data_IF_580518206225
#
_entry.id   IF_580518206225
#
_cell.length_a   1.000
_cell.length_b   1.000
_cell.length_c   1.000
_cell.angle_alpha   90.00
_cell.angle_beta   90.00
_cell.angle_gamma   90.00
#
_symmetry.space_group_name_H-M   'P 1'
#
loop_
_entity.id
_entity.type
_entity.pdbx_description
1 polymer ?
#
# COMPACT_ATOMS: atom_id res chain seq x y z
N UNK A 1 11.63 14.78 -7.15
CA UNK A 1 10.05 14.24 -7.43
C UNK A 1 9.63 13.47 -6.11
N UNK A 2 8.64 14.00 -5.00
CA UNK A 2 8.50 13.45 -3.60
C UNK A 2 7.49 12.72 -5.01
N UNK A 3 7.78 11.17 -4.84
CA UNK A 3 6.83 10.19 -4.75
C UNK A 3 5.31 10.11 -4.24
N UNK A 4 4.25 10.99 -4.51
CA UNK A 4 3.40 10.46 -3.92
C UNK A 4 2.66 9.17 -3.22
N UNK A 5 2.49 8.65 -1.87
CA UNK A 5 2.41 7.35 -1.67
C UNK A 5 1.22 7.05 -1.90
N UNK A 6 0.63 6.53 -2.90
CA UNK A 6 -0.85 6.10 -3.11
C UNK A 6 -1.54 4.60 -2.40
N UNK A 7 -2.35 4.97 -1.38
CA UNK A 7 -2.77 3.64 -0.82
C UNK A 7 -3.66 3.30 -1.44
N UNK A 8 -4.32 2.38 -1.10
CA UNK A 8 -6.16 1.54 -1.69
C UNK A 8 -6.85 1.32 -0.46
N UNK A 9 -7.72 1.61 -0.28
CA UNK A 9 -9.20 0.86 0.61
C UNK A 9 -8.99 -0.63 0.89
N UNK A 10 -8.96 -1.05 2.03
CA UNK A 10 -7.92 -2.17 2.94
C UNK A 10 -9.21 -3.57 2.37
N UNK A 11 -10.48 -2.76 1.78
CA UNK A 11 -11.71 -3.66 1.19
C UNK A 11 -11.60 -3.77 -0.14
N UNK A 12 -10.70 -3.13 -0.98
CA UNK A 12 -10.89 -2.78 -2.47
C UNK A 12 -11.45 -4.10 -3.24
N UNK A 13 -12.07 -4.28 -4.17
CA UNK A 13 -12.29 -5.26 -5.11
C UNK A 13 -11.11 -5.31 -5.68
N UNK A 14 -11.15 -6.64 -6.77
CA UNK A 14 -10.26 -6.85 -7.37
C UNK A 14 -9.99 -5.61 -8.73
N UNK A 15 -10.85 -5.30 -8.90
CA UNK A 15 -10.90 -3.94 -10.19
C UNK A 15 -10.40 -2.95 -9.89
N UNK A 16 -10.66 -2.41 -8.36
CA UNK A 16 -10.05 -1.19 -7.62
C UNK A 16 -8.48 -1.75 -8.13
N UNK A 17 -8.18 -3.09 -7.08
CA UNK A 17 -6.99 -3.16 -7.03
C UNK A 17 -6.06 -3.13 -8.53
N UNK A 18 -6.47 -4.38 -9.45
CA UNK A 18 -6.10 -4.18 -10.47
C UNK A 18 -5.82 -2.85 -11.56
N UNK A 19 -6.99 -1.63 -11.67
CA UNK A 19 -6.68 -0.71 -11.57
C UNK A 19 -5.42 0.03 -10.95
N UNK A 20 -5.47 0.22 -10.00
CA UNK A 20 -4.05 0.72 -9.25
C UNK A 20 -3.28 0.02 -9.29
N UNK A 21 -2.67 -0.78 -9.90
CA UNK A 21 -1.33 -1.68 -10.23
C UNK A 21 -1.18 -1.84 -11.61
N UNK A 22 -2.30 -1.75 -12.64
CA UNK A 22 -2.27 -1.25 -13.95
C UNK A 22 -1.66 0.43 -13.83
N UNK A 23 -2.07 1.07 -13.32
CA UNK A 23 -1.99 2.51 -14.12
C UNK A 23 -1.17 3.76 -12.98
N UNK A 24 -0.20 2.52 -11.77
CA UNK A 24 0.96 3.37 -11.21
C UNK A 24 2.01 2.84 -11.79
N UNK A 25 3.33 3.44 -11.83
CA UNK A 25 4.44 3.11 -12.61
C UNK A 25 5.48 2.95 -11.30
N UNK A 26 5.14 2.67 -10.50
CA UNK A 26 5.89 1.63 -9.40
C UNK A 26 5.50 -0.15 -9.62
N UNK A 27 4.47 -0.01 -10.25
CA UNK A 27 3.90 -1.71 -10.26
C UNK A 27 4.23 -2.11 -11.46
N UNK A 28 4.61 -3.39 -11.77
CA UNK A 28 5.13 -4.14 -13.15
C UNK A 28 4.57 -5.70 -12.82
N UNK A 29 3.55 -6.11 -14.03
CA UNK A 29 3.16 -7.31 -14.14
C UNK A 29 4.52 -8.12 -14.00
N UNK A 30 4.54 -9.45 -13.56
CA UNK A 30 5.92 -10.34 -13.44
C UNK A 30 5.15 -11.84 -14.17
N UNK A 31 5.38 -11.88 -15.41
CA UNK A 31 5.36 -13.27 -15.67
C UNK A 31 5.97 -14.45 -15.29
N UNK A 32 5.78 -14.90 -13.82
CA UNK A 32 6.42 -16.26 -13.11
C UNK A 32 5.77 -17.49 -13.34
N UNK A 33 6.15 -18.18 -14.30
CA UNK A 33 6.12 -19.59 -14.42
C UNK A 33 5.71 -20.25 -13.70
N UNK A 34 6.00 -20.00 -12.46
CA UNK A 34 5.38 -21.04 -11.17
C UNK A 34 4.36 -20.40 -10.42
N UNK A 35 3.47 -19.46 -10.76
CA UNK A 35 1.84 -19.10 -10.42
C UNK A 35 1.12 -18.67 -11.60
N UNK A 36 1.12 -19.54 -12.15
CA UNK A 36 -0.16 -19.99 -12.96
C UNK A 36 -1.45 -19.50 -13.16
N UNK A 37 -1.77 -19.51 -11.18
CA UNK A 37 -2.99 -19.61 -10.57
C UNK A 37 -3.19 -18.69 -10.34
N UNK A 38 -2.31 -17.35 -10.35
CA UNK A 38 -1.88 -16.19 -10.14
C UNK A 38 -1.89 -14.57 -11.28
N UNK A 39 -1.89 -13.94 -11.15
CA UNK A 39 -1.44 -12.36 -11.41
C UNK A 39 -0.66 -11.80 -10.81
N UNK A 40 0.68 -11.80 -10.84
CA UNK A 40 2.13 -11.70 -9.96
C UNK A 40 2.26 -10.03 -9.98
N UNK A 41 2.17 -8.91 -9.37
CA UNK A 41 2.76 -7.73 -9.50
C UNK A 41 3.83 -7.28 -8.60
N UNK A 42 4.89 -6.94 -8.79
CA UNK A 42 6.44 -6.37 -8.16
C UNK A 42 5.87 -4.95 -8.38
N UNK A 43 6.74 -4.16 -7.02
CA UNK A 43 7.28 -3.19 -6.78
C UNK A 43 8.74 -2.43 -7.63
N UNK A 44 8.66 -2.19 -8.71
CA UNK A 44 10.05 -1.95 -9.06
C UNK A 44 10.89 -1.18 -8.71
N UNK A 45 10.93 -0.72 -7.01
CA UNK A 45 11.66 -0.27 -6.20
C UNK A 45 12.25 -1.05 -5.09
N UNK A 46 11.62 -2.00 -4.93
CA UNK A 46 12.19 -3.27 -3.82
C UNK A 46 12.06 -4.61 -4.92
N UNK A 47 13.84 -5.07 -5.02
CA UNK A 47 13.96 -6.44 -5.58
C UNK A 47 14.12 -7.03 -4.12
N UNK A 48 13.59 -8.31 -4.52
CA UNK A 48 13.93 -9.72 -3.86
C UNK A 48 12.65 -10.34 -2.94
N UNK A 49 11.55 -10.31 -3.34
CA UNK A 49 10.31 -10.51 -2.32
C UNK A 49 9.82 -9.14 -2.02
N UNK A 50 8.85 -7.98 -2.03
CA UNK A 50 7.65 -8.77 -2.36
C UNK A 50 6.43 -8.77 -3.29
N UNK A 51 5.96 -9.83 -3.75
CA UNK A 51 4.47 -9.82 -5.01
C UNK A 51 3.81 -9.57 -4.23
N UNK A 52 2.73 -8.80 -4.79
CA UNK A 52 1.15 -8.72 -4.73
C UNK A 52 0.62 -9.66 -5.63
N UNK A 53 -0.03 -10.91 -5.07
CA UNK A 53 -0.77 -12.05 -5.73
C UNK A 53 -2.34 -11.44 -5.97
N UNK A 54 -2.74 -11.29 -7.65
CA UNK A 54 -3.78 -11.64 -7.40
C UNK A 54 -4.89 -12.37 -8.22
N UNK A 55 -6.17 -13.03 -7.64
CA UNK A 55 -6.42 -14.09 -9.05
C UNK A 55 -6.93 -13.68 -9.98
N UNK A 56 -6.86 -14.50 -10.84
CA UNK A 56 -6.92 -14.31 -12.31
C UNK A 56 -8.63 -14.02 -12.35
N UNK A 57 -9.00 -13.28 -13.27
CA UNK A 57 -10.46 -13.27 -13.66
C UNK A 57 -10.91 -14.15 -14.25
N UNK A 58 -10.32 -15.17 -14.50
CA UNK A 58 -10.93 -16.80 -15.03
C UNK A 58 -11.08 -17.47 -14.08
N UNK A 59 -10.50 -17.21 -12.69
CA UNK A 59 -10.10 -18.34 -11.61
C UNK A 59 -11.49 -17.91 -10.61
N UNK A 60 -12.23 -16.53 -10.86
CA UNK A 60 -12.92 -16.05 -9.67
C UNK A 60 -14.17 -16.95 -9.38
N UNK A 61 -14.89 -17.69 -10.23
CA UNK A 61 -16.11 -18.03 -9.95
C UNK A 61 -15.52 -19.81 -8.86
N UNK A 62 -14.27 -19.95 -8.81
CA UNK A 62 -13.63 -21.09 -8.35
C UNK A 62 -13.34 -20.78 -7.02
N UNK A 63 -13.13 -19.63 -6.86
CA UNK A 63 -12.59 -18.97 -5.39
C UNK A 63 -13.80 -18.83 -4.27
N UNK A 64 -14.07 -19.03 -3.24
CA UNK A 64 -15.17 -19.14 -2.44
C UNK A 64 -14.76 -17.58 -1.44
N UNK A 65 -13.46 -17.30 -1.33
CA UNK A 65 -12.95 -15.82 -0.46
C UNK A 65 -12.36 -15.15 -1.36
N UNK A 66 -13.03 -14.60 -2.48
CA UNK A 66 -11.92 -13.82 -3.44
C UNK A 66 -12.20 -12.51 -2.19
N UNK A 67 -13.16 -11.75 -1.86
CA UNK A 67 -12.88 -10.97 -0.81
C UNK A 67 -11.53 -10.96 0.04
N UNK A 68 -11.42 -12.17 0.46
CA UNK A 68 -10.18 -12.06 1.19
C UNK A 68 -9.26 -12.40 0.88
N UNK A 69 -8.85 -12.85 -0.16
CA UNK A 69 -7.88 -12.61 -0.94
C UNK A 69 -7.41 -11.19 -1.46
N UNK A 70 -8.77 -10.34 -1.98
CA UNK A 70 -8.43 -9.10 -2.35
C UNK A 70 -8.04 -7.66 -1.20
N UNK A 71 -8.45 -8.40 0.15
CA UNK A 71 -7.93 -7.57 1.37
C UNK A 71 -7.16 -7.73 1.55
N UNK A 72 -6.06 -9.17 1.64
CA UNK A 72 -5.14 -9.53 1.66
C UNK A 72 -4.05 -8.89 0.27
N UNK A 73 -4.33 -8.60 -0.56
CA UNK A 73 -3.61 -7.91 -2.05
C UNK A 73 -3.64 -6.72 -1.44
N UNK A 74 -4.88 -5.81 -0.75
CA UNK A 74 -4.53 -4.57 -0.13
C UNK A 74 -4.03 -4.52 0.76
N UNK A 75 -3.96 -5.58 1.74
CA UNK A 75 -2.32 -5.11 2.75
C UNK A 75 -1.11 -5.30 2.58
N UNK A 76 -0.65 -6.21 1.71
CA UNK A 76 0.21 -6.04 0.85
C UNK A 76 1.21 -4.70 -0.06
N UNK A 77 -0.24 -4.38 -0.77
CA UNK A 77 0.26 -3.02 -1.45
C UNK A 77 0.24 -2.25 -0.55
N UNK A 78 -0.16 -1.69 0.67
CA UNK A 78 -0.45 -0.57 1.70
C UNK A 78 1.08 -0.57 3.09
N UNK A 79 1.41 -2.20 2.76
CA UNK A 79 2.40 -2.09 4.16
C UNK A 79 3.96 -1.70 3.18
N UNK A 80 3.63 -2.41 1.84
CA UNK A 80 4.81 -1.90 0.55
C UNK A 80 5.01 -0.19 0.55
N UNK A 81 3.78 0.35 -0.09
CA UNK A 81 3.61 1.95 -0.04
C UNK A 81 4.39 2.28 1.20
N UNK A 82 4.02 2.03 1.85
CA UNK A 82 4.34 2.59 3.90
C UNK A 82 5.76 2.49 3.89
N UNK A 83 6.59 1.77 3.53
CA UNK A 83 7.90 0.89 3.49
C UNK A 83 8.17 0.12 5.08
N UNK A 84 6.68 -0.52 4.92
CA UNK A 84 6.45 -1.79 6.38
C UNK A 84 6.79 -3.13 5.58
N UNK A 85 6.82 -3.97 6.68
CA UNK A 85 7.39 -5.25 6.88
C UNK A 85 5.64 -5.68 6.43
N UNK A 86 5.50 -6.76 5.18
CA UNK A 86 4.26 -6.98 5.17
C UNK A 86 3.84 -7.80 6.48
N UNK A 87 4.41 -8.81 7.21
CA UNK A 87 4.16 -9.02 8.35
C UNK A 87 3.57 -8.68 9.59
N UNK A 88 3.11 -7.40 9.42
CA UNK A 88 2.91 -6.12 10.14
C UNK A 88 1.54 -6.78 10.95
N UNK A 89 1.19 -6.63 11.77
CA UNK A 89 -0.28 -6.88 11.96
C UNK A 89 -0.98 -6.08 11.23
N UNK A 90 -2.06 -6.47 10.95
CA UNK A 90 -3.05 -6.32 10.01
C UNK A 90 -3.88 -5.40 10.62
N UNK A 91 -4.90 -5.43 11.57
CA UNK A 91 -5.45 -4.29 12.54
C UNK A 91 -4.42 -3.06 12.82
N UNK A 92 -3.80 -3.20 12.74
CA UNK A 92 -2.59 -1.11 12.71
C UNK A 92 -2.43 -1.33 11.59
N UNK A 93 -2.07 -1.93 10.02
CA UNK A 93 -2.09 -1.73 9.07
C UNK A 93 -3.73 -0.89 8.77
N UNK A 94 -4.61 -1.67 8.97
CA UNK A 94 -5.73 -1.36 8.28
C UNK A 94 -6.21 0.31 9.28
N UNK A 95 -6.02 0.43 10.42
CA UNK A 95 -6.20 1.73 10.99
C UNK A 95 -5.20 3.11 10.34
N UNK A 96 -4.25 2.89 10.54
CA UNK A 96 -3.26 3.54 9.38
C UNK A 96 -3.20 3.81 8.30
N UNK A 97 -3.90 2.69 7.63
CA UNK A 97 -4.55 3.53 6.10
C UNK A 97 -5.47 4.09 6.16
N UNK A 98 -6.82 3.52 7.16
CA UNK A 98 -7.56 4.23 7.17
C UNK A 98 -7.17 5.98 7.52
N UNK A 99 -6.79 5.92 8.43
CA UNK A 99 -6.20 7.61 8.82
C UNK A 99 -5.43 8.49 7.61
N UNK A 100 -4.72 7.80 7.26
CA UNK A 100 -3.79 8.19 5.93
C UNK A 100 -4.72 8.40 5.11
N UNK A 101 -6.02 7.64 4.43
CA UNK A 101 -6.98 7.89 3.36
C UNK A 101 -7.62 9.21 3.81
N UNK A 102 -8.54 8.89 4.64
CA UNK A 102 -9.17 9.87 5.59
C UNK A 102 -8.29 11.47 5.30
N UNK A 103 -6.94 11.55 5.70
CA UNK A 103 -6.13 12.42 5.76
C UNK A 103 -5.96 13.17 4.42
N UNK A 104 -5.63 12.33 3.52
CA UNK A 104 -4.87 12.73 2.26
C UNK A 104 -5.57 14.03 1.58
N UNK A 105 -7.20 13.78 1.73
CA UNK A 105 -7.54 14.59 1.10
C UNK A 105 -8.37 15.40 1.88
N UNK A 106 -7.79 16.48 3.13
CA UNK A 106 -7.88 17.25 3.98
C UNK A 106 -6.52 18.16 4.06
N UNK A 107 -6.57 19.37 3.41
CA UNK A 107 -5.49 19.98 3.87
C UNK A 107 -5.13 20.29 5.15
N UNK A 108 -6.54 20.28 5.99
CA UNK A 108 -6.37 21.05 7.55
C UNK A 108 -5.68 19.46 8.38
N UNK A 109 -5.44 18.39 7.93
CA UNK A 109 -4.83 16.95 8.00
C UNK A 109 -3.83 16.78 7.44
N UNK A 110 -3.51 17.34 6.56
CA UNK A 110 -2.10 17.40 5.93
C UNK A 110 -0.74 16.34 6.84
N UNK A 111 -0.69 17.19 8.18
CA UNK A 111 0.43 16.50 9.18
C UNK A 111 0.06 15.28 9.30
N UNK A 112 -0.89 14.91 9.67
CA UNK A 112 -1.63 13.46 10.31
C UNK A 112 -1.08 12.48 8.89
N UNK A 113 -1.51 13.45 7.67
CA UNK A 113 -1.07 12.37 6.29
C UNK A 113 0.43 12.10 6.52
N UNK A 114 1.16 12.75 6.89
CA UNK A 114 2.85 13.06 6.74
C UNK A 114 2.99 12.26 7.99
N UNK A 115 2.28 12.18 9.21
CA UNK A 115 3.03 11.27 10.02
C UNK A 115 2.61 10.18 9.69
N UNK A 116 0.73 9.49 8.95
CA UNK A 116 0.59 7.95 9.02
C UNK A 116 2.05 7.54 7.82
N UNK A 117 2.35 8.31 6.76
CA UNK A 117 2.96 7.77 5.64
C UNK A 117 4.35 7.57 6.15
N UNK A 118 4.82 8.64 7.47
CA UNK A 118 6.40 8.54 7.17
C UNK A 118 7.05 9.42 6.78
N UNK A 119 6.43 10.56 6.02
CA UNK A 119 6.98 11.55 5.39
C UNK A 119 7.02 12.58 6.26
N UNK A 120 6.43 13.09 7.16
CA UNK A 120 6.98 14.08 8.04
C UNK A 120 8.45 13.96 8.41
N UNK A 121 8.81 14.95 7.58
CA UNK A 121 10.29 15.72 7.98
C UNK A 121 10.29 16.15 9.40
N UNK A 122 10.78 15.44 10.15
CA UNK A 122 10.99 16.06 11.66
C UNK A 122 11.52 17.75 11.65
N UNK A 123 10.23 18.56 11.55
CA UNK A 123 10.39 19.82 11.68
C UNK A 123 10.44 19.53 13.55
N UNK A 124 11.69 19.41 13.97
CA UNK A 124 11.92 19.70 15.46
C UNK A 124 11.43 21.41 15.55
N UNK A 125 11.16 21.69 16.33
CA UNK A 125 10.91 23.34 17.23
C UNK A 125 12.57 23.45 17.44
N UNK A 126 13.63 23.98 16.41
CA UNK A 126 14.64 24.10 16.60
C UNK A 126 14.63 25.63 17.50
N UNK A 127 13.97 25.75 18.83
CA UNK A 127 14.34 26.89 19.84
C UNK A 127 14.31 26.29 21.10
N UNK A 128 15.09 26.34 22.23
CA UNK A 128 16.38 27.72 22.29
C UNK A 128 17.11 27.33 22.98
N UNK A 129 18.43 27.50 22.23
CA UNK A 129 19.54 27.88 22.90
C UNK A 129 19.62 28.97 23.89
N UNK A 130 19.42 28.47 25.53
CA UNK A 130 19.58 29.36 26.37
C UNK A 130 20.67 29.42 26.96
N UNK A 131 21.57 29.87 26.29
CA UNK A 131 23.01 31.32 26.79
C UNK A 131 22.27 31.40 28.35
N UNK A 132 23.15 30.87 29.33
CA UNK A 132 23.32 31.34 30.22
C UNK A 132 24.49 30.36 31.00
#
# INVERSE_FOLDING_TARGET
MRNQLQLVPMDADRLTLLRFLDGHPQWRPVRSGLHNLYDTYEMATRHGRPHVLLIPAAELARHTSVDELCAEAAADINALALNLDPDINREALRRLVALAIRAHGDPELADVYALATGTATETGPAAHGHTA
#
